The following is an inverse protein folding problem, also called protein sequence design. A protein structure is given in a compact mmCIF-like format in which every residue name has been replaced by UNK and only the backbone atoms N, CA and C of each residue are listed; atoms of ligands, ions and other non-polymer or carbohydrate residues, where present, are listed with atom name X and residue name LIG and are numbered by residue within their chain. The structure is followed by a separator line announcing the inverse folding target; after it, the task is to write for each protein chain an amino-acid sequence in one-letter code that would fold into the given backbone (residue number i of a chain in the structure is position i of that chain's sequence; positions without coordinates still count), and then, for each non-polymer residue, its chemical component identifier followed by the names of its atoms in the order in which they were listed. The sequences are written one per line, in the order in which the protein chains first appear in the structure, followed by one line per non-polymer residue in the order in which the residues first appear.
data_IF_301139238292
#
_entry.id   IF_301139238292
#
_cell.length_a   1.000
_cell.length_b   1.000
_cell.length_c   1.000
_cell.angle_alpha   90.00
_cell.angle_beta   90.00
_cell.angle_gamma   90.00
#
_symmetry.space_group_name_H-M   'P 1'
#
loop_
_entity.id
_entity.type
_entity.pdbx_description
1 polymer ?
#
# COMPACT_ATOMS: atom_id res chain seq x y z
N UNK A 1 -6.02 3.03 -7.39
CA UNK A 1 -6.44 1.58 -6.58
C UNK A 1 -6.43 0.48 -7.72
N UNK A 2 -6.45 0.87 -8.86
CA UNK A 2 -5.58 0.03 -10.31
C UNK A 2 -4.78 -0.49 -10.31
N UNK A 3 -3.21 0.36 -9.35
CA UNK A 3 -2.41 -0.10 -9.80
C UNK A 3 -1.94 -1.51 -8.54
N UNK A 4 -3.07 -1.17 -7.32
CA UNK A 4 -2.90 -2.84 -6.83
C UNK A 4 -2.81 -3.76 -7.44
N UNK A 5 -4.42 -3.56 -7.64
CA UNK A 5 -4.76 -4.90 -8.44
C UNK A 5 -3.80 -5.13 -9.42
N UNK A 6 -3.04 -4.13 -10.20
CA UNK A 6 -2.12 -4.44 -11.72
C UNK A 6 -0.86 -5.13 -10.93
N UNK A 7 -0.08 -4.38 -10.10
CA UNK A 7 0.87 -5.20 -8.87
C UNK A 7 0.46 -6.49 -8.45
N UNK A 8 -0.71 -6.80 -8.13
CA UNK A 8 -0.98 -8.26 -7.34
C UNK A 8 -0.97 -9.45 -8.17
N UNK A 9 -0.75 -9.03 -9.81
CA UNK A 9 -0.67 -10.10 -10.91
C UNK A 9 0.59 -10.10 -10.96
N UNK A 10 1.51 -9.03 -10.63
CA UNK A 10 2.95 -9.34 -10.83
C UNK A 10 4.01 -9.68 -9.89
N UNK A 11 3.58 -9.14 -8.79
CA UNK A 11 4.23 -9.36 -7.07
C UNK A 11 3.31 -10.95 -6.83
N UNK A 12 4.64 -10.96 -5.44
CA UNK A 12 3.89 -12.23 -4.49
C UNK A 12 3.19 -11.45 -3.81
N UNK A 13 3.49 -10.46 -3.11
CA UNK A 13 3.08 -9.88 -2.09
C UNK A 13 3.00 -8.27 -2.56
N UNK A 14 1.54 -7.51 -2.43
CA UNK A 14 1.40 -6.36 -2.23
C UNK A 14 0.78 -5.45 -1.16
N UNK A 15 1.53 -4.61 -0.69
CA UNK A 15 1.34 -4.19 1.34
C UNK A 15 0.30 -2.60 0.66
N UNK A 16 -1.03 -2.51 0.61
CA UNK A 16 -1.76 -1.53 -0.13
C UNK A 16 -1.73 -0.77 1.72
N UNK A 17 -1.13 0.42 1.38
CA UNK A 17 -1.41 1.47 2.37
C UNK A 17 -2.30 2.79 2.16
N UNK A 18 -3.31 2.73 3.18
CA UNK A 18 -4.12 3.88 3.11
C UNK A 18 -4.38 4.47 4.55
N UNK A 19 -4.81 5.87 4.52
CA UNK A 19 -4.68 6.66 5.63
C UNK A 19 -5.68 6.69 6.48
N UNK A 20 -6.86 6.13 5.56
CA UNK A 20 -8.38 5.78 6.65
C UNK A 20 -8.74 4.70 6.33
N UNK A 21 -9.87 4.13 6.45
CA UNK A 21 -10.08 2.37 6.58
C UNK A 21 -11.43 2.51 5.45
N UNK A 22 -11.59 3.47 4.24
CA UNK A 22 -12.60 3.38 3.39
C UNK A 22 -12.04 4.20 2.08
N UNK A 23 -12.13 3.02 0.82
CA UNK A 23 -11.58 3.72 0.15
C UNK A 23 -12.76 3.99 -1.18
N UNK A 24 -12.53 5.12 -1.84
CA UNK A 24 -13.50 5.90 -2.78
C UNK A 24 -13.34 5.21 -3.62
N UNK A 25 -13.50 4.14 -4.19
CA UNK A 25 -13.40 3.37 -5.35
C UNK A 25 -14.63 2.44 -5.52
N UNK A 26 -15.23 2.26 -6.94
CA UNK A 26 -16.38 1.70 -7.78
C UNK A 26 -16.15 0.61 -7.40
N UNK A 27 -17.86 -0.32 -6.65
CA UNK A 27 -18.34 -1.41 -6.04
C UNK A 27 -17.07 -2.66 -6.68
N UNK A 28 -17.34 -3.01 -7.69
CA UNK A 28 -16.68 -3.32 -8.57
C UNK A 28 -15.26 -3.97 -8.47
N UNK A 29 -14.66 -2.91 -8.43
CA UNK A 29 -13.33 -2.68 -8.11
C UNK A 29 -12.59 -2.98 -5.97
N UNK A 30 -13.28 -2.79 -5.30
CA UNK A 30 -13.74 -3.29 -3.91
C UNK A 30 -13.74 -4.68 -3.80
N UNK A 31 -14.70 -5.28 -4.98
CA UNK A 31 -14.70 -6.69 -4.74
C UNK A 31 -13.46 -7.50 -5.37
N UNK A 32 -13.33 -6.68 -6.21
CA UNK A 32 -11.84 -7.66 -6.85
C UNK A 32 -10.92 -7.21 -6.08
N UNK A 33 -10.54 -6.50 -5.37
CA UNK A 33 -9.62 -5.62 -3.89
C UNK A 33 -9.46 -7.18 -2.87
N UNK A 34 -10.89 -7.13 -2.59
CA UNK A 34 -11.27 -8.05 -1.48
C UNK A 34 -10.40 -9.54 -1.86
N UNK A 35 -11.15 -9.84 -2.43
CA UNK A 35 -10.69 -11.45 -3.57
C UNK A 35 -9.18 -11.38 -2.95
N UNK A 36 -8.41 -10.45 -3.64
CA UNK A 36 -6.82 -10.36 -4.21
C UNK A 36 -6.12 -10.67 -1.85
N UNK A 37 -7.24 -9.74 -1.44
CA UNK A 37 -6.90 -9.86 0.45
C UNK A 37 -6.77 -11.42 0.90
N UNK A 38 -8.13 -12.15 0.44
CA UNK A 38 -8.50 -13.39 0.43
C UNK A 38 -7.44 -14.17 0.33
N UNK A 39 -6.84 -14.15 -1.15
CA UNK A 39 -6.00 -15.42 -1.57
C UNK A 39 -4.32 -14.70 -1.22
N UNK A 40 -4.42 -13.76 0.07
CA UNK A 40 -3.53 -13.40 0.77
C UNK A 40 -2.05 -12.85 -0.68
N UNK A 41 -2.70 -12.34 -1.42
CA UNK A 41 -1.47 -11.52 -2.37
C UNK A 41 -1.78 -10.08 -2.01
N UNK A 42 -2.53 -9.68 -1.34
CA UNK A 42 -2.71 -8.03 -0.89
C UNK A 42 -3.00 -7.78 0.40
N UNK A 43 -1.86 -7.06 1.09
CA UNK A 43 -2.20 -6.84 2.61
C UNK A 43 -2.34 -5.68 3.03
N UNK A 44 -3.41 -4.77 3.58
CA UNK A 44 -4.16 -3.84 3.42
C UNK A 44 -3.70 -3.28 5.14
N UNK A 45 -2.74 -1.99 5.36
CA UNK A 45 -2.64 -0.97 5.76
C UNK A 45 -3.32 -0.28 5.87
N UNK A 46 -4.26 -0.23 6.63
CA UNK A 46 -5.55 1.05 7.18
C UNK A 46 -5.04 1.94 8.50
N UNK A 47 -5.58 3.15 8.41
CA UNK A 47 -5.01 4.25 9.24
C UNK A 47 -3.65 4.11 9.34
N UNK A 48 -3.17 4.24 8.65
CA UNK A 48 -1.29 3.99 8.23
C UNK A 48 -0.84 5.32 7.21
N UNK A 49 0.00 6.17 7.74
CA UNK A 49 0.77 6.97 6.28
C UNK A 49 1.93 6.59 6.70
N UNK A 50 3.01 6.53 4.83
CA UNK A 50 3.87 6.25 4.67
C UNK A 50 4.59 7.96 5.57
N UNK A 51 5.63 7.63 6.45
CA UNK A 51 6.21 8.89 7.43
C UNK A 51 7.61 8.90 6.58
N UNK A 52 8.59 7.86 6.35
CA UNK A 52 10.22 7.65 6.12
C UNK A 52 9.74 6.85 4.70
N UNK A 53 10.38 7.14 3.73
CA UNK A 53 11.00 5.94 2.84
C UNK A 53 12.88 5.67 2.86
N UNK A 54 12.71 4.42 3.80
CA UNK A 54 13.97 3.82 3.88
C UNK A 54 14.79 2.94 2.38
N UNK A 55 15.76 3.46 2.13
CA UNK A 55 16.62 3.55 1.13
C UNK A 55 17.87 3.64 1.43
N UNK A 56 19.02 3.30 0.28
CA UNK A 56 20.29 2.99 -0.10
C UNK A 56 20.68 3.70 -1.52
N UNK A 57 21.71 3.78 -1.89
CA UNK A 57 21.99 4.10 -3.25
C UNK A 57 21.74 3.56 -4.02
N UNK A 58 21.01 1.73 -3.70
CA UNK A 58 20.87 1.24 -4.64
C UNK A 58 19.37 0.96 -5.23
N UNK A 59 18.65 1.44 -3.93
CA UNK A 59 17.10 1.79 -4.50
C UNK A 59 16.39 1.92 -3.05
N UNK A 60 15.29 1.25 -2.98
CA UNK A 60 14.17 1.46 -1.55
C UNK A 60 14.68 0.09 -1.19
N UNK A 61 14.53 -0.18 0.64
CA UNK A 61 14.85 -1.32 1.13
C UNK A 61 13.30 -1.47 2.01
N UNK A 62 12.92 -0.22 2.60
CA UNK A 62 12.04 -0.45 3.69
C UNK A 62 10.88 0.58 3.35
N UNK A 63 10.13 0.58 4.25
CA UNK A 63 9.37 2.39 4.33
C UNK A 63 9.05 2.34 5.74
N UNK A 64 9.12 3.16 6.78
CA UNK A 64 8.71 3.44 8.19
C UNK A 64 6.96 4.06 7.87
N UNK A 65 5.82 3.50 8.14
CA UNK A 65 4.99 3.36 8.64
C UNK A 65 4.13 4.32 9.52
N UNK A 66 3.75 5.30 9.94
CA UNK A 66 3.19 5.67 11.07
C UNK A 66 1.71 5.75 11.81
N UNK A 67 1.13 5.40 12.01
CA UNK A 67 -0.38 5.30 12.47
C UNK A 67 -0.96 6.52 12.89
N UNK A 68 -2.23 6.21 12.10
CA UNK A 68 -3.03 8.10 12.35
C UNK A 68 -3.61 8.27 13.45
N UNK A 69 -3.91 7.04 13.87
CA UNK A 69 -4.82 6.59 15.12
C UNK A 69 -3.85 6.56 16.80
N UNK A 70 -2.75 6.31 16.47
CA UNK A 70 -1.59 5.98 17.18
C UNK A 70 -0.54 6.53 17.56
N UNK A 71 0.51 7.29 18.00
CA UNK A 71 1.62 7.30 17.92
C UNK A 71 2.31 6.14 17.80
N UNK A 72 2.17 5.03 17.21
CA UNK A 72 3.28 3.92 16.65
C UNK A 72 3.79 4.00 15.24
N UNK A 73 4.51 3.87 15.26
CA UNK A 73 5.85 3.72 13.75
C UNK A 73 6.40 2.09 13.94
N UNK A 74 5.75 1.26 12.14
CA UNK A 74 6.50 -0.05 11.82
C UNK A 74 7.46 0.35 10.64
N UNK A 75 7.87 -0.48 10.98
CA UNK A 75 8.80 -0.47 9.34
C UNK A 75 8.30 -1.71 8.77
N UNK A 76 8.32 -1.79 7.40
CA UNK A 76 8.10 -2.72 6.29
C UNK A 76 9.04 -3.14 5.30
N UNK A 77 9.90 -4.32 5.39
CA UNK A 77 11.22 -4.29 4.41
C UNK A 77 10.28 -4.45 3.30
N UNK A 78 10.81 -3.53 2.00
CA UNK A 78 10.12 -3.95 1.13
C UNK A 78 11.05 -3.38 -0.34
N UNK A 79 11.09 -4.20 -1.29
CA UNK A 79 11.86 -3.58 -2.32
C UNK A 79 11.45 -2.67 -3.33
N UNK A 80 10.41 -2.49 -3.26
CA UNK A 80 9.27 -1.30 -4.08
C UNK A 80 8.63 -0.40 -3.76
N UNK A 81 8.51 0.61 -3.68
CA UNK A 81 7.24 1.97 -3.40
C UNK A 81 7.03 2.33 -4.62
N UNK A 82 5.29 2.45 -4.51
CA UNK A 82 5.01 3.42 -5.80
C UNK A 82 3.93 4.05 -4.67
N UNK A 83 3.90 5.70 -5.11
CA UNK A 83 3.30 6.42 -5.11
C UNK A 83 2.10 6.93 -6.33
N UNK A 84 0.57 6.69 -6.04
CA UNK A 84 0.21 7.23 -6.94
C UNK A 84 0.03 8.97 -7.00
N UNK A 85 -0.54 9.72 -7.86
CA UNK A 85 -0.52 10.82 -8.17
C UNK A 85 -1.14 11.50 -6.66
N UNK A 86 -0.55 12.27 -5.83
CA UNK A 86 -1.01 13.11 -4.51
C UNK A 86 -2.54 14.22 -4.90
N UNK A 87 -1.69 14.38 -6.57
CA UNK A 87 -2.99 15.54 -6.16
C UNK A 87 -4.17 15.60 -6.68
N UNK A 88 -4.67 14.59 -7.19
CA UNK A 88 -5.91 13.97 -7.43
C UNK A 88 -7.30 13.14 -7.01
N UNK A 89 -6.29 12.21 -6.49
CA UNK A 89 -7.35 11.23 -6.01
C UNK A 89 -6.77 10.68 -4.37
N UNK A 90 -8.13 10.40 -3.71
CA UNK A 90 -8.12 10.28 -2.07
C UNK A 90 -7.37 8.79 -1.92
N UNK A 91 -6.53 8.06 -2.84
CA UNK A 91 -5.94 6.92 -3.30
C UNK A 91 -4.40 7.17 -2.41
N UNK A 92 -4.31 5.92 -1.23
CA UNK A 92 -3.21 5.95 -0.03
C UNK A 92 -1.76 4.46 -1.40
N UNK A 93 -0.64 5.05 -0.82
CA UNK A 93 0.66 4.33 -1.33
C UNK A 93 0.53 2.83 -1.39
N UNK A 94 0.70 2.54 -2.97
CA UNK A 94 0.84 1.29 -2.98
C UNK A 94 2.33 0.22 -2.86
N UNK A 95 2.63 -0.56 -2.21
CA UNK A 95 3.80 -1.04 -1.84
C UNK A 95 3.91 -2.47 -2.69
N UNK A 96 5.37 -2.68 -3.36
CA UNK A 96 5.66 -4.03 -3.83
C UNK A 96 6.76 -4.86 -3.35
N UNK A 97 6.32 -6.15 -2.68
CA UNK A 97 7.09 -6.92 -1.36
C UNK A 97 7.39 -8.32 -2.61
N UNK A 98 8.53 -8.27 -2.93
CA UNK A 98 9.45 -9.73 -4.04
C UNK A 98 8.99 -11.06 -3.39
#
# INVERSE_FOLDING_TARGET
MEEALYLANLASEVHLIHRRDSFRAEKILLGRLQKRIEEGKIILHTDRTVDEVLGDNMGVTGLRLKSTKEELSEEIKVDGFFCGDWARTEYGNVLKVN
#
